data_IF_567321102732
#
_entry.id   IF_567321102732
#
_cell.length_a   1.000
_cell.length_b   1.000
_cell.length_c   1.000
_cell.angle_alpha   90.00
_cell.angle_beta   90.00
_cell.angle_gamma   90.00
#
_symmetry.space_group_name_H-M   'P 1'
#
loop_
_entity.id
_entity.type
_entity.pdbx_description
1 polymer ?
#
# COMPACT_ATOMS: atom_id res chain seq x y z
N UNK A 1 17.21 1.92 21.75
CA UNK A 1 16.86 2.68 20.59
C UNK A 1 17.07 1.12 19.83
N UNK A 2 18.16 0.23 20.25
CA UNK A 2 18.06 -1.20 19.09
C UNK A 2 16.91 -1.86 19.26
N UNK A 3 16.49 -2.11 20.67
CA UNK A 3 15.43 -2.94 21.22
C UNK A 3 14.00 -2.57 20.01
N UNK A 4 13.83 -1.29 19.94
CA UNK A 4 12.97 -1.04 19.57
C UNK A 4 12.61 -1.16 17.61
N UNK A 5 13.93 -1.35 17.39
CA UNK A 5 13.84 -1.31 15.64
C UNK A 5 14.15 -2.96 15.62
N UNK A 6 14.85 -3.85 16.59
CA UNK A 6 14.08 -5.08 16.35
C UNK A 6 12.75 -5.63 16.49
N UNK A 7 11.99 -5.06 17.34
CA UNK A 7 10.21 -5.41 17.05
C UNK A 7 9.95 -4.84 16.07
N UNK A 8 10.12 -3.68 15.71
CA UNK A 8 9.86 -3.07 13.85
C UNK A 8 9.81 -4.25 13.05
N UNK A 9 10.95 -4.61 13.23
CA UNK A 9 11.20 -5.90 12.15
C UNK A 9 10.60 -6.93 12.23
N UNK A 10 10.52 -7.15 13.20
CA UNK A 10 9.46 -8.37 13.53
C UNK A 10 7.98 -8.20 13.41
N UNK A 11 7.72 -7.19 13.39
CA UNK A 11 6.47 -6.75 13.36
C UNK A 11 6.18 -6.37 11.78
N UNK A 12 7.28 -6.24 11.01
CA UNK A 12 7.28 -6.29 9.47
C UNK A 12 6.98 -7.60 9.01
N UNK A 13 8.02 -8.32 9.30
CA UNK A 13 7.81 -9.79 8.65
C UNK A 13 6.36 -10.29 9.04
N UNK A 14 5.84 -10.40 10.15
CA UNK A 14 4.92 -11.15 10.81
C UNK A 14 3.09 -9.94 9.65
N UNK A 15 3.34 -8.88 9.39
CA UNK A 15 2.74 -8.11 7.90
C UNK A 15 2.90 -8.89 6.75
N UNK A 16 3.93 -9.25 6.66
CA UNK A 16 4.61 -9.85 5.58
C UNK A 16 4.11 -11.39 4.87
N UNK A 17 3.60 -11.94 5.80
CA UNK A 17 3.23 -13.48 6.30
C UNK A 17 1.69 -13.05 5.76
N UNK A 18 1.07 -11.79 6.24
CA UNK A 18 -0.69 -11.50 6.25
C UNK A 18 -0.39 -11.11 4.85
N UNK A 19 -0.13 -10.35 4.24
CA UNK A 19 -0.11 -9.84 2.49
C UNK A 19 -0.01 -11.12 1.75
N UNK A 20 0.70 -12.00 2.18
CA UNK A 20 1.24 -13.04 1.06
C UNK A 20 -0.01 -14.21 1.11
N UNK A 21 -0.53 -14.59 2.21
CA UNK A 21 -1.52 -15.32 2.63
C UNK A 21 -3.23 -14.96 2.24
N UNK A 22 -3.18 -13.35 1.89
CA UNK A 22 -4.30 -12.46 1.80
C UNK A 22 -4.01 -12.47 -0.07
N UNK A 23 -2.92 -12.56 0.20
CA UNK A 23 -2.88 -13.10 -1.67
C UNK A 23 -3.23 -13.98 -2.31
N UNK A 24 -2.61 -15.22 -1.50
CA UNK A 24 -3.18 -16.85 -2.13
C UNK A 24 -4.80 -16.84 -1.92
N UNK A 25 -5.49 -16.47 -0.55
CA UNK A 25 -6.22 -16.30 -0.46
C UNK A 25 -7.32 -15.77 -1.70
N UNK A 26 -6.92 -14.52 -2.30
CA UNK A 26 -7.34 -13.76 -3.24
C UNK A 26 -7.30 -14.81 -4.42
N UNK A 27 -5.93 -15.37 -4.64
CA UNK A 27 -5.80 -16.07 -6.36
C UNK A 27 -7.04 -17.28 -6.03
N UNK A 28 -7.13 -17.88 -4.78
CA UNK A 28 -8.19 -18.94 -5.24
C UNK A 28 -9.53 -18.50 -4.82
N UNK A 29 -10.13 -17.22 -4.57
CA UNK A 29 -11.00 -16.47 -4.87
C UNK A 29 -11.41 -16.08 -6.58
N UNK A 30 -10.55 -16.00 -6.90
CA UNK A 30 -10.15 -15.46 -8.09
C UNK A 30 -10.57 -16.95 -9.40
N UNK A 31 -9.79 -18.05 -8.82
CA UNK A 31 -9.87 -19.01 -9.49
C UNK A 31 -11.28 -19.86 -9.32
N UNK A 32 -12.06 -19.83 -8.01
CA UNK A 32 -13.07 -20.08 -8.20
C UNK A 32 -13.88 -19.33 -9.11
N UNK A 33 -14.00 -18.09 -9.33
CA UNK A 33 -14.87 -17.26 -10.38
C UNK A 33 -15.00 -17.77 -11.26
N UNK A 34 -13.55 -18.03 -11.88
CA UNK A 34 -13.57 -18.49 -13.38
C UNK A 34 -13.88 -20.15 -13.65
N UNK A 35 -13.75 -21.30 -12.44
CA UNK A 35 -14.56 -22.44 -12.57
C UNK A 35 -16.20 -21.95 -12.65
N UNK A 36 -16.71 -21.01 -11.62
CA UNK A 36 -18.53 -20.72 -11.84
C UNK A 36 -18.64 -19.82 -13.10
N UNK A 37 -17.70 -19.29 -13.94
CA UNK A 37 -18.07 -18.50 -14.85
C UNK A 37 -17.93 -19.99 -16.15
N UNK A 38 -17.18 -20.92 -16.01
CA UNK A 38 -17.21 -21.80 -17.27
C UNK A 38 -18.82 -23.10 -16.89
N UNK A 39 -18.95 -22.50 -15.93
CA UNK A 39 -20.47 -23.34 -15.58
C UNK A 39 -21.77 -22.38 -15.90
N UNK A 40 -21.60 -21.67 -15.94
CA UNK A 40 -22.49 -20.47 -16.74
C UNK A 40 -22.54 -20.14 -17.98
N UNK A 41 -21.47 -20.48 -18.63
CA UNK A 41 -21.50 -20.08 -19.91
C UNK A 41 -21.85 -21.87 -20.56
N UNK A 42 -21.54 -23.09 -19.78
CA UNK A 42 -22.27 -24.59 -20.26
C UNK A 42 -23.48 -24.56 -20.42
N UNK A 43 -24.33 -23.64 -19.19
CA UNK A 43 -25.42 -23.99 -18.73
C UNK A 43 -25.91 -22.75 -20.17
N UNK A 44 -25.44 -22.10 -20.42
CA UNK A 44 -26.17 -20.53 -21.64
C UNK A 44 -26.27 -19.43 -21.20
N UNK A 45 -25.64 -19.09 -19.64
CA UNK A 45 -25.58 -17.98 -19.16
C UNK A 45 -25.03 -16.96 -19.50
N UNK A 46 -24.26 -17.10 -21.17
CA UNK A 46 -22.65 -16.39 -21.27
C UNK A 46 -22.73 -15.03 -20.74
N UNK A 47 -23.64 -14.10 -20.67
CA UNK A 47 -23.53 -12.68 -19.94
C UNK A 47 -22.85 -12.80 -18.13
N UNK A 48 -23.37 -13.76 -18.03
CA UNK A 48 -23.26 -14.21 -16.52
C UNK A 48 -21.98 -14.91 -16.30
N UNK A 49 -21.54 -16.03 -17.06
CA UNK A 49 -20.29 -16.25 -17.62
C UNK A 49 -18.94 -15.16 -17.72
N UNK A 50 -19.30 -14.17 -18.46
CA UNK A 50 -18.36 -13.39 -18.83
C UNK A 50 -18.05 -12.33 -17.61
N UNK A 51 -19.03 -11.61 -16.72
CA UNK A 51 -18.73 -11.41 -15.51
C UNK A 51 -18.06 -11.76 -14.27
N UNK A 52 -18.53 -12.86 -14.11
CA UNK A 52 -17.13 -13.97 -13.61
C UNK A 52 -16.02 -13.87 -13.58
N UNK A 53 -15.99 -14.29 -15.34
CA UNK A 53 -14.74 -14.25 -15.76
C UNK A 53 -13.73 -12.87 -15.47
N UNK A 54 -14.36 -11.73 -15.67
CA UNK A 54 -13.87 -10.40 -15.76
C UNK A 54 -13.39 -10.21 -14.24
N UNK A 55 -14.79 -10.61 -13.10
CA UNK A 55 -14.50 -10.24 -11.97
C UNK A 55 -13.39 -11.33 -11.27
N UNK A 56 -13.12 -12.94 -11.61
CA UNK A 56 -11.73 -13.66 -11.43
C UNK A 56 -10.44 -12.57 -11.57
N UNK A 57 -10.44 -12.42 -12.77
CA UNK A 57 -9.48 -11.72 -13.42
C UNK A 57 -8.90 -10.58 -12.66
N UNK A 58 -9.50 -10.13 -12.30
CA UNK A 58 -9.57 -8.29 -10.98
C UNK A 58 -8.88 -9.29 -9.71
N UNK A 59 -9.06 -10.33 -9.37
CA UNK A 59 -9.03 -10.98 -7.95
C UNK A 59 -7.32 -11.61 -8.51
N UNK A 60 -7.34 -12.40 -9.52
CA UNK A 60 -5.55 -12.91 -10.07
C UNK A 60 -4.71 -11.44 -9.91
N UNK A 61 -4.79 -10.43 -10.79
CA UNK A 61 -4.10 -9.22 -11.11
C UNK A 61 -4.21 -8.51 -9.47
N UNK A 62 -4.91 -8.57 -8.56
CA UNK A 62 -4.67 -7.83 -7.34
C UNK A 62 -3.70 -8.99 -6.68
N UNK A 63 -4.01 -10.42 -6.64
CA UNK A 63 -2.79 -11.33 -5.92
C UNK A 63 -1.81 -11.33 -6.40
N UNK A 64 -1.73 -11.33 -7.75
CA UNK A 64 -0.70 -11.30 -8.42
C UNK A 64 0.87 -10.00 -8.27
N UNK A 65 -0.27 -9.21 -7.76
CA UNK A 65 0.74 -7.16 -6.62
C UNK A 65 0.58 -7.95 -5.73
N UNK A 66 0.12 -8.57 -5.30
CA UNK A 66 0.43 -8.78 -3.59
C UNK A 66 1.77 -9.68 -3.28
N UNK A 67 1.94 -10.80 -4.09
CA UNK A 67 2.54 -12.00 -4.16
C UNK A 67 4.43 -10.99 -4.76
N UNK A 68 4.02 -10.08 -5.56
CA UNK A 68 5.31 -9.60 -6.17
C UNK A 68 5.80 -8.54 -5.14
N UNK A 69 4.41 -8.01 -4.70
CA UNK A 69 4.70 -6.22 -3.33
C UNK A 69 5.76 -7.46 -1.92
N UNK A 70 5.38 -8.52 -2.01
CA UNK A 70 5.94 -9.64 -0.94
C UNK A 70 6.92 -9.85 -0.85
N UNK A 71 7.29 -10.26 -2.03
CA UNK A 71 8.77 -11.16 -2.72
C UNK A 71 9.84 -9.62 -3.02
N UNK A 72 9.54 -8.65 -2.74
CA UNK A 72 10.50 -7.39 -2.93
C UNK A 72 11.56 -7.70 -1.82
N UNK A 73 12.47 -7.80 -1.66
CA UNK A 73 13.62 -7.27 -0.75
C UNK A 73 13.69 -6.20 0.32
N UNK A 74 13.42 -6.40 1.71
CA UNK A 74 13.51 -5.06 2.30
C UNK A 74 15.25 -4.63 2.35
N UNK A 75 15.27 -3.41 1.87
CA UNK A 75 16.87 -3.30 1.96
C UNK A 75 17.56 -3.10 3.15
N UNK A 76 18.48 -3.95 3.24
CA UNK A 76 19.28 -3.66 4.52
C UNK A 76 19.31 -2.29 5.10
N UNK A 77 18.86 -2.54 5.68
CA UNK A 77 18.18 -0.90 7.02
C UNK A 77 19.70 -0.59 7.86
N UNK A 78 20.68 -1.31 7.63
CA UNK A 78 22.08 -1.75 8.52
C UNK A 78 22.26 -0.57 8.39
N UNK A 79 22.74 0.42 7.38
CA UNK A 79 22.79 1.85 7.62
C UNK A 79 22.24 2.85 8.10
N UNK A 80 21.01 2.84 8.56
CA UNK A 80 19.80 3.57 8.37
C UNK A 80 19.99 4.75 9.72
N UNK A 81 19.54 5.72 9.95
CA UNK A 81 19.95 6.34 11.37
C UNK A 81 18.62 6.53 11.19
N UNK A 82 17.38 6.69 10.42
CA UNK A 82 16.37 6.26 11.09
C UNK A 82 14.98 6.00 9.64
N UNK A 83 13.86 5.18 9.91
CA UNK A 83 13.02 5.49 8.62
C UNK A 83 11.80 6.37 9.21
N UNK A 84 11.71 7.28 8.52
CA UNK A 84 9.67 8.22 7.52
C UNK A 84 9.08 7.15 7.34
N UNK A 85 7.87 6.82 7.92
CA UNK A 85 7.26 5.98 7.26
C UNK A 85 5.67 6.07 7.50
N UNK A 86 4.69 5.71 7.13
CA UNK A 86 3.20 5.79 7.40
C UNK A 86 3.01 4.97 8.75
N UNK A 87 1.78 5.89 9.25
CA UNK A 87 1.06 4.93 10.74
C UNK A 87 0.64 3.65 10.44
N UNK A 88 0.87 2.54 10.78
CA UNK A 88 0.60 1.46 11.29
C UNK A 88 -1.07 1.36 10.90
N UNK A 89 -2.54 2.17 11.25
CA UNK A 89 -3.42 2.55 11.05
C UNK A 89 -3.87 2.17 9.29
N UNK A 90 -3.40 2.53 8.56
CA UNK A 90 -3.33 2.94 7.05
C UNK A 90 -3.70 1.27 7.11
N UNK A 91 -2.36 0.30 7.55
CA UNK A 91 -2.45 -1.13 6.82
C UNK A 91 -3.53 -1.63 7.67
N UNK A 92 -3.97 -1.52 8.90
CA UNK A 92 -5.16 -1.83 9.72
C UNK A 92 -6.17 -1.59 8.81
N UNK A 93 -6.38 -0.31 8.14
CA UNK A 93 -7.40 0.19 7.45
C UNK A 93 -7.86 -1.29 6.43
N UNK A 94 -6.76 -0.83 5.80
CA UNK A 94 -6.66 -2.21 4.17
C UNK A 94 -6.93 -3.34 4.70
N UNK A 95 -6.49 -4.04 5.87
CA UNK A 95 -6.77 -5.39 6.44
C UNK A 95 -8.66 -5.52 6.63
N UNK A 96 -8.85 -3.99 7.36
CA UNK A 96 -10.77 -4.33 7.31
C UNK A 96 -11.46 -4.38 6.23
N UNK A 97 -11.25 -3.33 5.88
CA UNK A 97 -11.93 -3.43 4.25
C UNK A 97 -11.19 -4.23 3.40
N UNK A 98 -10.46 -4.86 3.29
CA UNK A 98 -10.58 -6.17 2.59
C UNK A 98 -11.32 -7.33 3.04
N UNK A 99 -11.12 -7.48 4.18
CA UNK A 99 -11.79 -8.22 5.02
C UNK A 99 -13.45 -8.29 5.22
N UNK A 100 -13.75 -6.92 5.52
CA UNK A 100 -15.47 -6.42 5.41
C UNK A 100 -15.98 -6.87 4.00
N UNK A 101 -15.13 -6.35 2.86
CA UNK A 101 -15.32 -6.90 1.27
C UNK A 101 -15.62 -8.27 1.16
N UNK A 102 -14.60 -8.64 1.26
CA UNK A 102 -14.84 -10.31 0.94
C UNK A 102 -15.88 -11.19 1.66
N UNK A 103 -16.43 -10.82 2.90
CA UNK A 103 -17.45 -11.41 3.91
C UNK A 103 -18.69 -11.00 3.15
N UNK A 104 -18.87 -9.91 3.14
CA UNK A 104 -20.06 -8.93 2.01
C UNK A 104 -20.31 -9.62 0.73
N UNK A 105 -19.08 -9.51 0.09
CA UNK A 105 -19.68 -10.73 -0.89
C UNK A 105 -20.17 -11.65 -1.24
N UNK A 106 -19.17 -12.48 -0.46
CA UNK A 106 -19.66 -13.99 0.02
C UNK A 106 -20.88 -13.82 0.74
N UNK A 107 -21.36 -13.21 1.99
CA UNK A 107 -22.85 -13.51 2.17
C UNK A 107 -23.71 -13.20 1.19
N UNK A 108 -23.49 -12.47 0.26
CA UNK A 108 -24.18 -11.80 -0.81
C UNK A 108 -24.33 -12.81 -2.08
N UNK A 109 -23.87 -13.83 -2.15
CA UNK A 109 -23.91 -15.14 -2.92
C UNK A 109 -24.48 -16.27 -2.89
N UNK A 110 -24.28 -16.05 -0.82
CA UNK A 110 -25.12 -17.40 -0.51
C UNK A 110 -26.30 -17.17 -0.05
N UNK A 111 -26.93 -15.97 0.48
CA UNK A 111 -28.52 -15.00 0.77
C UNK A 111 -29.34 -14.51 0.01
N UNK A 112 -28.98 -14.08 -1.28
CA UNK A 112 -29.51 -13.30 -2.24
C UNK A 112 -29.61 -13.80 -3.68
N UNK A 113 -31.10 -14.30 -3.76
CA UNK A 113 -31.33 -14.01 -5.80
C UNK A 113 -31.19 -12.96 -5.93
N UNK A 114 -29.76 -12.76 -6.11
CA UNK A 114 -29.88 -11.53 -7.28
C UNK A 114 -30.11 -11.52 -8.13
N UNK A 115 -30.93 -10.45 -9.15
CA UNK A 115 -31.14 -9.88 -10.42
C UNK A 115 -29.66 -10.03 -11.12
N UNK A 116 -29.45 -10.14 -12.70
CA UNK A 116 -28.41 -9.63 -13.02
C UNK A 116 -28.15 -8.24 -13.20
N UNK A 117 -28.44 -7.25 -12.98
CA UNK A 117 -28.44 -5.89 -12.77
C UNK A 117 -27.56 -5.93 -11.40
N UNK A 118 -28.39 -6.19 -10.52
CA UNK A 118 -27.72 -6.01 -9.17
C UNK A 118 -26.32 -6.65 -8.55
N UNK A 119 -25.78 -7.90 -9.32
CA UNK A 119 -25.11 -8.97 -9.46
C UNK A 119 -23.66 -7.55 -10.09
N UNK A 120 -24.15 -7.10 -10.86
CA UNK A 120 -22.93 -6.01 -12.15
C UNK A 120 -22.10 -5.22 -11.19
N UNK A 121 -23.81 -4.69 -10.26
CA UNK A 121 -23.03 -3.61 -9.54
C UNK A 121 -22.44 -3.73 -7.96
N UNK A 122 -23.02 -4.61 -7.53
CA UNK A 122 -22.12 -5.74 -6.49
C UNK A 122 -20.34 -6.17 -6.95
N UNK A 123 -20.44 -6.64 -7.98
CA UNK A 123 -19.21 -6.74 -8.45
C UNK A 123 -18.32 -5.95 -9.09
N UNK A 124 -18.85 -4.85 -9.30
CA UNK A 124 -18.31 -3.63 -9.36
C UNK A 124 -17.67 -2.54 -8.10
N UNK A 125 -18.49 -2.66 -7.10
CA UNK A 125 -18.27 -2.08 -5.92
C UNK A 125 -17.41 -2.88 -5.06
N UNK A 126 -17.24 -4.22 -4.87
CA UNK A 126 -16.36 -5.19 -4.30
C UNK A 126 -14.95 -4.73 -4.80
N UNK A 127 -14.71 -4.98 -6.18
CA UNK A 127 -13.59 -4.62 -6.96
C UNK A 127 -13.19 -3.58 -6.85
N UNK A 128 -13.96 -2.04 -6.86
CA UNK A 128 -13.32 -0.85 -6.18
C UNK A 128 -12.81 -0.70 -4.77
N UNK A 129 -13.93 -1.45 -4.37
CA UNK A 129 -13.35 -2.24 -2.95
C UNK A 129 -11.49 -2.34 -2.43
N UNK A 130 -11.55 -3.59 -3.03
CA UNK A 130 -10.23 -4.43 -3.17
C UNK A 130 -9.17 -3.84 -3.62
N UNK A 131 -9.52 -3.09 -4.78
CA UNK A 131 -8.31 -2.00 -5.43
C UNK A 131 -7.92 -1.35 -4.08
N UNK A 132 -8.47 -0.46 -3.24
CA UNK A 132 -8.40 0.89 -2.45
C UNK A 132 -8.35 0.26 -1.13
N UNK A 133 -8.27 -1.62 -1.02
CA UNK A 133 -7.59 -1.99 0.38
C UNK A 133 -6.24 -2.13 -0.31
N UNK A 134 -5.84 -2.40 -1.25
CA UNK A 134 -4.34 -2.80 -1.47
C UNK A 134 -3.61 -1.53 -2.45
N UNK A 135 -4.12 -0.40 -2.57
CA UNK A 135 -3.57 1.05 -2.27
C UNK A 135 -3.31 1.16 -0.76
N UNK A 136 -3.99 0.79 0.14
CA UNK A 136 -3.85 1.31 1.20
C UNK A 136 -2.40 0.51 1.84
N UNK A 137 -2.16 -0.42 1.47
CA UNK A 137 -1.37 -2.10 1.91
C UNK A 137 0.02 -1.02 1.21
N UNK A 138 -0.13 -0.76 -0.08
CA UNK A 138 0.97 -0.46 -1.25
C UNK A 138 1.30 0.76 -0.44
N UNK A 139 0.87 1.92 0.03
CA UNK A 139 1.11 3.06 0.70
C UNK A 139 1.66 2.90 2.05
N UNK A 140 1.31 2.04 2.60
CA UNK A 140 1.73 1.94 4.18
C UNK A 140 3.22 0.91 4.04
N UNK A 141 3.36 0.31 3.36
CA UNK A 141 4.55 -0.50 2.68
C UNK A 141 5.62 -0.26 2.32
N UNK A 142 5.78 1.01 0.82
CA UNK A 142 6.39 1.32 0.10
C UNK A 142 6.81 2.67 0.18
N UNK A 143 5.75 3.75 0.47
CA UNK A 143 6.16 5.20 0.67
C UNK A 143 7.05 5.27 2.24
N UNK A 144 8.22 5.45 1.75
CA UNK A 144 8.95 5.59 3.57
C UNK A 144 10.14 6.09 2.59
N UNK A 145 10.96 7.19 3.99
CA UNK A 145 11.89 7.63 3.67
C UNK A 145 13.18 7.04 4.71
N UNK A 146 14.18 6.48 3.73
CA UNK A 146 15.69 6.20 4.88
C UNK A 146 16.09 7.23 4.74
N UNK A 147 16.45 7.75 6.34
CA UNK A 147 17.38 8.74 6.25
C UNK A 147 18.82 7.98 6.62
N UNK A 148 19.79 8.28 5.83
CA UNK A 148 21.24 7.92 6.09
C UNK A 148 22.01 9.13 6.68
N UNK A 149 23.40 9.06 7.10
CA UNK A 149 24.09 10.19 7.96
C UNK A 149 24.29 11.34 6.21
N UNK A 150 24.66 10.89 5.41
CA UNK A 150 25.21 11.45 3.79
C UNK A 150 23.77 11.67 2.85
N UNK A 151 23.01 10.93 2.75
CA UNK A 151 22.15 10.72 1.81
C UNK A 151 20.66 10.45 2.55
N UNK A 152 19.43 10.58 1.65
CA UNK A 152 18.15 10.35 1.59
C UNK A 152 17.24 9.68 0.39
N UNK A 153 16.88 8.27 0.91
CA UNK A 153 16.38 7.32 -0.14
C UNK A 153 15.05 7.38 -0.10
N UNK A 154 14.41 7.94 -0.79
CA UNK A 154 12.85 8.02 -1.06
C UNK A 154 12.88 7.12 -1.94
N UNK A 155 11.85 6.36 -1.46
CA UNK A 155 10.58 5.60 -1.87
C UNK A 155 9.03 5.59 -2.11
N UNK A 156 8.79 6.24 -3.72
CA UNK A 156 7.29 6.42 -3.46
C UNK A 156 6.44 4.79 -3.46
N UNK A 157 4.90 5.25 -3.68
CA UNK A 157 3.95 4.57 -3.71
C UNK A 157 4.03 2.99 -4.57
N UNK A 158 5.39 3.09 -5.58
CA UNK A 158 5.43 2.16 -6.69
C UNK A 158 6.45 1.65 -6.73
N UNK A 159 6.96 2.23 -5.19
CA UNK A 159 8.33 1.31 -5.06
C UNK A 159 9.56 1.67 -5.65
N UNK A 160 9.51 2.74 -6.41
CA UNK A 160 10.58 3.69 -7.22
C UNK A 160 11.34 4.27 -6.51
N UNK A 161 12.57 4.27 -6.06
CA UNK A 161 13.81 4.87 -5.31
C UNK A 161 14.12 5.74 -6.32
N UNK A 162 14.38 7.23 -5.35
CA UNK A 162 14.99 8.26 -5.96
C UNK A 162 16.10 8.55 -4.35
N UNK A 163 17.85 8.48 -4.83
CA UNK A 163 18.29 9.00 -3.80
C UNK A 163 18.60 10.11 -3.97
N UNK A 164 18.53 11.07 -2.94
CA UNK A 164 18.65 12.79 -2.50
C UNK A 164 20.03 12.80 -1.47
N UNK A 165 21.37 13.48 -1.83
CA UNK A 165 22.42 13.84 -1.18
C UNK A 165 21.36 15.15 -0.23
N UNK A 166 21.96 14.53 1.13
CA UNK A 166 21.50 15.77 2.25
C UNK A 166 22.28 17.05 2.13
N UNK A 167 23.26 17.33 1.55
CA UNK A 167 23.61 18.71 1.01
C UNK A 167 22.66 19.61 0.21
N UNK A 168 22.21 18.73 -1.35
CA UNK A 168 21.22 18.99 -2.13
C UNK A 168 20.15 20.14 -1.23
N UNK A 169 19.83 19.57 -0.12
CA UNK A 169 18.23 20.55 0.70
C UNK A 169 18.73 22.00 1.11
N UNK A 170 18.08 22.90 0.40
CA UNK A 170 18.39 24.26 0.36
C UNK A 170 17.58 24.77 1.47
N UNK A 171 16.32 24.69 1.78
CA UNK A 171 15.67 24.91 2.73
C UNK A 171 14.22 24.00 2.72
N UNK A 172 13.72 24.60 3.70
CA UNK A 172 11.86 23.42 4.15
C UNK A 172 10.99 24.83 4.32
N UNK A 173 9.93 24.11 3.94
CA UNK A 173 8.93 24.91 3.52
C UNK A 173 7.42 24.36 3.95
N UNK A 174 6.55 24.88 4.61
CA UNK A 174 5.22 24.66 5.12
C UNK A 174 4.20 24.55 4.49
N UNK A 175 3.40 24.01 4.45
CA UNK A 175 1.84 24.80 4.63
C UNK A 175 1.40 25.51 5.31
N UNK A 176 -0.09 26.05 5.00
CA UNK A 176 -0.37 27.02 5.68
C UNK A 176 -1.10 26.43 7.08
N UNK A 177 -1.38 24.94 7.66
CA UNK A 177 -1.99 24.00 8.16
C UNK A 177 -0.45 23.64 9.07
N UNK A 178 0.55 23.45 8.73
CA UNK A 178 2.10 22.72 9.07
C UNK A 178 1.75 21.46 9.57
N UNK A 179 0.44 21.14 8.15
CA UNK A 179 0.55 19.48 8.34
C UNK A 179 1.49 18.74 7.08
N UNK A 180 1.65 19.62 6.03
CA UNK A 180 3.22 19.00 5.22
C UNK A 180 4.19 19.75 4.83
N UNK A 181 5.34 19.46 5.16
CA UNK A 181 6.52 20.41 5.03
C UNK A 181 7.33 19.41 3.33
N UNK A 182 7.67 20.81 2.84
CA UNK A 182 8.07 20.67 1.28
C UNK A 182 9.87 20.82 1.66
N UNK A 183 10.35 19.86 1.08
CA UNK A 183 11.78 19.93 1.26
C UNK A 183 12.21 20.69 -0.69
N UNK A 184 13.00 21.67 -0.05
CA UNK A 184 13.54 22.45 -1.73
C UNK A 184 14.84 22.17 -1.47
N UNK A 185 15.69 22.34 -2.97
CA UNK A 185 16.74 22.61 -3.67
C UNK A 185 17.63 23.62 -3.21
N UNK A 186 18.10 24.28 -3.50
CA UNK A 186 19.04 25.81 -3.73
C UNK A 186 18.48 26.55 -4.30
N UNK A 187 17.70 25.96 -6.10
CA UNK A 187 16.53 26.78 -6.57
C UNK A 187 15.86 26.88 -6.28
N UNK A 188 15.26 26.47 -5.05
CA UNK A 188 13.75 26.93 -4.77
C UNK A 188 12.64 25.23 -5.71
N UNK A 189 13.49 24.41 -6.02
CA UNK A 189 12.92 23.57 -6.73
C UNK A 189 12.35 22.40 -5.65
N UNK A 190 10.91 21.87 -5.41
CA UNK A 190 10.62 21.26 -4.65
C UNK A 190 11.06 19.83 -4.75
N UNK A 191 12.46 18.74 -4.49
CA UNK A 191 13.14 17.84 -4.27
C UNK A 191 11.65 16.48 -3.63
N UNK A 192 10.99 16.90 -2.27
CA UNK A 192 10.52 16.04 -1.67
C UNK A 192 9.36 16.67 -0.64
N UNK A 193 8.14 15.96 -0.05
CA UNK A 193 7.78 16.62 0.47
C UNK A 193 7.14 15.60 2.21
N UNK A 194 7.14 15.81 3.02
CA UNK A 194 7.15 14.83 4.22
C UNK A 194 5.48 15.08 4.80
N UNK A 195 4.34 14.42 5.38
CA UNK A 195 3.60 15.06 6.66
C UNK A 195 4.01 14.42 7.69
N UNK A 196 3.70 15.46 8.78
CA UNK A 196 3.57 15.75 10.28
C UNK A 196 2.91 13.88 10.70
N UNK A 197 2.32 13.79 10.11
CA UNK A 197 1.43 12.45 10.51
C UNK A 197 2.45 11.06 10.32
N UNK A 198 2.94 11.31 9.24
CA UNK A 198 4.24 9.85 9.52
C UNK A 198 5.10 9.68 10.60
N UNK A 199 5.69 8.61 10.96
CA UNK A 199 6.50 7.52 12.21
C UNK A 199 7.39 8.64 11.79
N UNK A 200 8.37 9.27 12.80
CA UNK A 200 9.42 9.99 12.59
C UNK A 200 9.97 11.31 11.75
N UNK A 201 8.44 11.81 11.66
CA UNK A 201 8.60 12.95 10.63
C UNK A 201 9.30 14.04 11.25
N UNK A 202 8.91 14.23 12.71
CA UNK A 202 8.83 15.72 13.40
C UNK A 202 10.35 15.53 13.97
N UNK A 203 10.92 14.24 13.87
CA UNK A 203 12.26 14.32 14.29
C UNK A 203 13.09 14.64 12.91
N UNK A 204 12.69 14.12 11.42
CA UNK A 204 13.43 14.13 10.46
C UNK A 204 13.25 15.66 10.31
N UNK A 205 11.84 16.38 10.07
CA UNK A 205 12.17 17.64 9.80
C UNK A 205 12.76 18.73 10.84
N UNK A 206 13.10 18.38 11.88
CA UNK A 206 14.03 18.86 13.06
C UNK A 206 15.39 18.44 13.10
N UNK A 207 15.76 17.63 12.88
CA UNK A 207 17.54 17.05 12.64
C UNK A 207 17.58 17.75 11.01
N UNK A 208 16.76 18.05 10.35
CA UNK A 208 17.47 18.52 8.40
C UNK A 208 17.27 20.10 8.91
N UNK A 209 16.24 21.02 9.93
CA UNK A 209 16.32 22.08 10.49
C UNK A 209 17.80 22.66 10.91
N UNK A 210 18.02 21.94 11.93
CA UNK A 210 19.78 21.94 12.54
C UNK A 210 20.67 21.61 11.94
N UNK A 211 20.78 20.72 10.99
CA UNK A 211 21.87 20.92 9.80
C UNK A 211 21.77 21.82 8.52
N UNK A 212 20.90 22.20 8.29
CA UNK A 212 20.82 23.93 7.59
C UNK A 212 21.21 25.24 8.54
N UNK A 213 20.77 25.27 9.93
CA UNK A 213 21.02 26.15 10.53
C UNK A 213 22.77 26.19 10.37
N UNK A 214 23.54 24.97 10.72
CA UNK A 214 25.07 24.74 11.20
C UNK A 214 26.07 25.09 9.50
N UNK A 215 24.75 25.11 8.48
CA UNK A 215 25.91 25.74 7.48
C UNK A 215 25.67 27.46 6.84
#
# INVERSE_FOLDING_TARGET
MEQKDIQAEKQLIQTWKSIMLLSWFTSIVGIGCWIQAGNEIIVGNMNKGVIWLIYGMVHIIVACFGIRFSKRKNEKLQDSKYIVRRKKGICILGIVTYCVTVCVFLLTLIFLEMSYIAFIYMACCTSCLLIISFFWFSMYREQKIIVREKEIVICNFFGKRRTIDRQEIGQITSDQNHVRYGFMNKQNQQLFAVSVNMVNAVAFIQDTLDELEKR
#
